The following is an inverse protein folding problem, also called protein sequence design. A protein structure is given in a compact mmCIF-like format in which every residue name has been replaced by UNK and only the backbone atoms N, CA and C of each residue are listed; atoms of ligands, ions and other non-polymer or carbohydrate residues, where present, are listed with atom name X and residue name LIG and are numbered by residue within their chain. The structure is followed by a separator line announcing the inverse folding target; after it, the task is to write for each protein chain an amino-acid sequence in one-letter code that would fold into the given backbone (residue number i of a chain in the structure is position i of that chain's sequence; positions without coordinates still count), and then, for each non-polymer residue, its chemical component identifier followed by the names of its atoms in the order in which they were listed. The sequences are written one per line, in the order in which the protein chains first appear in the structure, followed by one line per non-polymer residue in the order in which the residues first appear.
data_IF_494624717935
#
_entry.id   IF_494624717935
#
_cell.length_a   1.000
_cell.length_b   1.000
_cell.length_c   1.000
_cell.angle_alpha   90.00
_cell.angle_beta   90.00
_cell.angle_gamma   90.00
#
_symmetry.space_group_name_H-M   'P 1'
#
loop_
_entity.id
_entity.type
_entity.pdbx_description
1 polymer ?
#
# COMPACT_ATOMS: atom_id res chain seq x y z
N UNK A 1 -50.58 -31.00 -15.51
CA UNK A 1 -49.75 -31.30 -16.04
C UNK A 1 -48.83 -30.22 -15.79
N UNK A 2 -47.82 -29.65 -15.06
CA UNK A 2 -47.09 -28.48 -15.67
C UNK A 2 -45.71 -28.68 -14.64
N UNK A 3 -44.57 -29.09 -15.24
CA UNK A 3 -43.18 -29.28 -15.18
C UNK A 3 -42.68 -28.40 -14.63
N UNK A 4 -41.86 -27.83 -13.27
CA UNK A 4 -41.31 -26.51 -13.58
C UNK A 4 -39.70 -26.89 -13.48
N UNK A 5 -38.76 -26.09 -14.67
CA UNK A 5 -37.70 -26.44 -15.09
C UNK A 5 -37.16 -25.41 -13.65
N UNK A 6 -35.67 -26.18 -13.22
CA UNK A 6 -34.73 -25.54 -12.94
C UNK A 6 -33.88 -24.17 -13.41
N UNK A 7 -34.03 -22.94 -12.37
CA UNK A 7 -32.72 -22.08 -12.93
C UNK A 7 -31.51 -22.18 -12.29
N UNK A 8 -30.00 -22.06 -13.23
CA UNK A 8 -29.16 -21.37 -13.14
C UNK A 8 -28.19 -21.41 -12.06
N UNK A 9 -27.23 -22.37 -12.32
CA UNK A 9 -25.86 -22.05 -12.92
C UNK A 9 -25.18 -20.98 -13.01
N UNK A 10 -24.61 -20.49 -11.61
CA UNK A 10 -23.74 -19.50 -11.53
C UNK A 10 -22.47 -19.81 -11.55
N UNK A 11 -21.76 -19.48 -12.55
CA UNK A 11 -19.93 -19.59 -12.94
C UNK A 11 -19.19 -19.42 -12.25
N UNK A 12 -19.09 -20.09 -11.19
CA UNK A 12 -17.49 -19.70 -10.44
C UNK A 12 -16.21 -19.55 -11.02
N UNK A 13 -15.42 -18.05 -11.38
CA UNK A 13 -14.62 -18.38 -11.94
C UNK A 13 -13.38 -17.49 -10.58
N UNK A 14 -12.68 -19.04 -10.17
CA UNK A 14 -11.66 -18.71 -9.10
C UNK A 14 -10.85 -20.10 -9.90
N UNK A 15 -10.09 -19.97 -10.74
CA UNK A 15 -8.89 -21.21 -11.01
C UNK A 15 -7.98 -21.67 -10.05
N UNK A 16 -8.06 -20.71 -8.87
CA UNK A 16 -7.11 -20.62 -7.59
C UNK A 16 -7.76 -21.26 -6.67
N UNK A 17 -7.45 -22.10 -5.97
CA UNK A 17 -8.55 -22.83 -4.98
C UNK A 17 -7.58 -21.82 -3.87
N UNK A 18 -8.42 -21.79 -2.71
CA UNK A 18 -8.16 -21.14 -1.78
C UNK A 18 -7.06 -21.99 -0.82
N UNK A 19 -5.43 -20.97 -0.75
CA UNK A 19 -4.39 -21.51 -0.06
C UNK A 19 -4.33 -22.16 0.93
N UNK A 20 -5.26 -22.04 1.84
CA UNK A 20 -5.58 -22.16 3.25
C UNK A 20 -6.53 -23.23 3.32
N UNK A 21 -7.24 -23.80 2.39
CA UNK A 21 -7.82 -25.23 2.32
C UNK A 21 -7.35 -25.94 1.60
N UNK A 22 -6.36 -26.54 2.52
CA UNK A 22 -5.72 -27.93 1.92
C UNK A 22 -6.20 -29.33 2.92
N UNK A 23 -7.36 -29.86 2.41
CA UNK A 23 -7.89 -31.34 3.29
C UNK A 23 -6.65 -32.06 3.59
N UNK A 24 -5.98 -32.48 4.60
CA UNK A 24 -5.74 -33.68 5.03
C UNK A 24 -6.43 -34.84 4.12
N UNK A 25 -5.61 -35.53 2.85
CA UNK A 25 -6.08 -36.76 2.76
C UNK A 25 -5.03 -37.66 3.00
N UNK A 26 -5.63 -38.49 3.90
CA UNK A 26 -5.40 -39.70 4.98
C UNK A 26 -5.55 -40.33 3.72
N UNK A 27 -4.16 -40.88 2.76
CA UNK A 27 -4.19 -42.17 1.48
C UNK A 27 -2.85 -41.03 0.99
N UNK A 28 -2.05 -40.37 0.65
CA UNK A 28 -1.31 -40.15 -0.07
C UNK A 28 0.19 -39.51 0.52
N UNK A 29 1.04 -39.91 0.76
CA UNK A 29 2.38 -39.86 0.86
C UNK A 29 2.92 -39.29 -0.79
N UNK A 30 2.56 -37.92 -1.01
CA UNK A 30 3.09 -37.22 -1.95
C UNK A 30 3.66 -36.51 -0.94
N UNK A 31 5.35 -36.42 -0.40
CA UNK A 31 6.18 -36.64 0.54
C UNK A 31 6.07 -35.35 0.99
N UNK A 32 6.10 -34.89 1.92
CA UNK A 32 6.37 -33.60 3.34
C UNK A 32 7.77 -33.53 2.64
N UNK A 33 7.94 -32.04 2.46
CA UNK A 33 9.24 -31.11 1.63
C UNK A 33 10.26 -31.28 2.71
N UNK A 34 11.01 -32.16 2.21
CA UNK A 34 11.99 -32.22 2.58
C UNK A 34 13.16 -30.79 2.99
N UNK A 35 14.05 -30.94 3.93
CA UNK A 35 14.69 -29.46 4.49
C UNK A 35 15.29 -28.67 3.35
N UNK A 36 16.13 -29.39 2.38
CA UNK A 36 17.01 -28.72 1.30
C UNK A 36 15.30 -28.49 0.67
N UNK A 37 14.48 -28.65 0.02
CA UNK A 37 13.42 -27.99 -0.22
C UNK A 37 12.76 -26.77 0.17
N UNK A 38 12.38 -26.95 1.28
CA UNK A 38 12.05 -25.89 1.96
C UNK A 38 12.81 -24.82 2.05
N UNK A 39 14.54 -25.09 2.07
CA UNK A 39 15.25 -23.82 1.95
C UNK A 39 15.33 -23.50 0.63
N UNK A 40 14.91 -24.23 -0.51
CA UNK A 40 14.71 -23.79 -1.50
C UNK A 40 13.91 -22.73 -2.16
N UNK A 41 12.65 -23.32 -1.22
CA UNK A 41 11.46 -22.16 -1.41
C UNK A 41 11.82 -21.13 -0.80
N UNK A 42 12.10 -21.37 0.48
CA UNK A 42 12.61 -19.97 0.96
C UNK A 42 13.29 -19.29 0.43
N UNK A 43 14.75 -19.45 -0.04
CA UNK A 43 15.32 -18.74 -0.73
C UNK A 43 15.18 -18.51 -2.29
N UNK A 44 14.43 -18.91 -3.11
CA UNK A 44 13.36 -18.32 -4.07
C UNK A 44 12.69 -17.03 -3.75
N UNK A 45 11.96 -17.42 -2.87
CA UNK A 45 10.79 -16.11 -2.09
C UNK A 45 11.86 -14.95 -1.69
N UNK A 46 12.80 -14.83 -0.71
CA UNK A 46 14.00 -14.00 -0.56
C UNK A 46 14.74 -13.44 -1.78
N UNK A 47 15.13 -14.29 -2.63
CA UNK A 47 15.66 -13.74 -4.03
C UNK A 47 14.35 -12.62 -5.09
N UNK A 48 13.24 -13.04 -4.89
CA UNK A 48 12.28 -12.27 -5.50
C UNK A 48 12.04 -10.74 -4.84
N UNK A 49 12.09 -11.16 -3.16
CA UNK A 49 12.08 -9.73 -2.35
C UNK A 49 13.12 -9.29 -2.82
N UNK A 50 14.53 -9.11 -3.07
CA UNK A 50 15.75 -8.84 -3.17
C UNK A 50 15.93 -8.02 -4.57
N UNK A 51 14.63 -8.39 -5.12
CA UNK A 51 14.88 -8.32 -6.73
C UNK A 51 13.82 -6.89 -6.79
N UNK A 52 12.59 -7.49 -6.03
CA UNK A 52 11.41 -5.90 -5.30
C UNK A 52 11.93 -4.86 -4.64
N UNK A 53 12.69 -4.65 -3.87
CA UNK A 53 13.81 -3.79 -3.38
C UNK A 53 14.41 -3.14 -4.29
N UNK A 54 15.20 -3.88 -5.22
CA UNK A 54 16.14 -3.54 -6.06
C UNK A 54 15.19 -2.70 -7.12
N UNK A 55 13.90 -2.74 -7.92
CA UNK A 55 13.41 -2.02 -8.57
C UNK A 55 12.41 -0.80 -7.85
N UNK A 56 12.91 -0.73 -6.46
CA UNK A 56 12.21 0.21 -5.81
C UNK A 56 13.45 1.43 -5.19
N UNK A 57 14.51 1.03 -5.75
CA UNK A 57 15.79 2.03 -5.90
C UNK A 57 15.43 2.98 -6.70
N UNK A 58 15.15 4.04 -6.22
CA UNK A 58 15.23 5.64 -7.02
C UNK A 58 16.84 5.94 -8.29
N UNK A 59 16.60 6.08 -9.12
CA UNK A 59 16.98 6.28 -10.17
C UNK A 59 17.81 7.71 -9.98
N UNK A 60 17.07 8.77 -9.59
CA UNK A 60 17.46 10.32 -9.13
C UNK A 60 16.97 10.65 -8.12
N UNK A 61 17.64 11.33 -6.99
CA UNK A 61 16.80 12.10 -5.97
C UNK A 61 15.69 12.68 -6.17
N UNK A 62 15.66 12.86 -7.50
CA UNK A 62 14.13 13.57 -7.79
C UNK A 62 13.09 12.61 -8.00
N UNK A 63 13.26 11.16 -8.59
CA UNK A 63 12.34 10.20 -8.22
C UNK A 63 11.26 10.11 -6.95
N UNK A 64 11.96 10.66 -5.64
CA UNK A 64 11.85 9.98 -4.29
C UNK A 64 11.00 10.73 -4.22
N UNK A 65 9.69 10.48 -3.52
CA UNK A 65 8.46 10.67 -3.50
C UNK A 65 7.46 11.71 -4.45
N UNK A 66 7.62 11.19 -5.73
CA UNK A 66 7.30 11.34 -7.05
C UNK A 66 6.21 10.57 -6.65
N UNK A 67 4.86 10.48 -7.04
CA UNK A 67 3.36 9.90 -6.81
C UNK A 67 3.65 8.48 -8.17
N UNK A 68 4.47 8.51 -9.02
CA UNK A 68 5.04 7.61 -10.13
C UNK A 68 5.70 6.26 -9.04
N UNK A 69 6.95 7.02 -8.14
CA UNK A 69 7.66 6.06 -7.40
C UNK A 69 6.90 5.71 -6.48
N UNK A 70 5.88 6.34 -5.36
CA UNK A 70 4.80 5.74 -4.59
C UNK A 70 3.91 4.98 -5.43
N UNK A 71 3.31 5.05 -6.33
CA UNK A 71 2.60 3.74 -7.09
C UNK A 71 2.88 2.20 -7.13
N UNK A 72 4.55 2.69 -7.94
CA UNK A 72 5.67 1.54 -8.00
C UNK A 72 5.76 0.88 -6.74
N UNK A 73 5.98 1.59 -5.30
CA UNK A 73 6.15 1.24 -3.84
C UNK A 73 4.70 0.22 -3.31
N UNK A 74 3.51 0.89 -3.64
CA UNK A 74 2.07 0.33 -3.75
C UNK A 74 1.88 -1.21 -3.98
N UNK A 75 2.28 -1.56 -5.46
CA UNK A 75 2.94 -2.11 -6.37
C UNK A 75 3.83 -3.51 -5.98
N UNK A 76 4.48 -2.94 -5.30
CA UNK A 76 5.49 -3.54 -4.57
C UNK A 76 4.88 -4.58 -3.79
N UNK A 77 4.25 -3.72 -2.76
CA UNK A 77 3.72 -4.31 -1.16
C UNK A 77 2.82 -5.48 -1.65
N UNK A 78 1.77 -4.64 -2.72
CA UNK A 78 0.66 -5.77 -3.06
C UNK A 78 1.30 -7.00 -3.79
N UNK A 79 2.29 -6.87 -4.30
CA UNK A 79 3.24 -8.43 -4.97
C UNK A 79 3.53 -9.23 -4.28
N UNK A 80 4.27 -8.21 -2.90
CA UNK A 80 5.07 -9.27 -2.00
C UNK A 80 3.94 -9.85 -0.96
N UNK A 81 2.45 -9.45 -0.87
CA UNK A 81 1.42 -9.99 0.24
C UNK A 81 1.01 -10.81 -0.63
N UNK A 82 0.85 -10.75 -2.00
CA UNK A 82 0.22 -12.18 -3.06
C UNK A 82 1.35 -13.21 -2.87
N UNK A 83 2.77 -12.69 -2.67
CA UNK A 83 3.58 -14.41 -2.91
C UNK A 83 4.15 -14.50 -1.62
N UNK A 84 3.30 -14.22 -0.80
CA UNK A 84 2.84 -15.15 0.63
C UNK A 84 2.08 -15.81 0.84
N UNK A 85 0.79 -15.46 0.13
CA UNK A 85 0.03 -15.92 -0.30
C UNK A 85 0.32 -18.06 -1.38
N UNK A 86 1.01 -17.47 -2.39
CA UNK A 86 1.56 -18.23 -3.51
C UNK A 86 2.51 -19.13 -2.63
N UNK A 87 3.28 -18.73 -1.64
CA UNK A 87 4.18 -19.24 -0.49
C UNK A 87 3.22 -20.37 0.46
N UNK A 88 2.54 -20.14 0.99
CA UNK A 88 1.38 -20.78 2.03
C UNK A 88 0.70 -21.80 0.74
N UNK A 89 0.28 -21.75 -0.04
CA UNK A 89 -0.16 -22.88 -0.85
C UNK A 89 1.66 -23.60 -1.48
N UNK A 90 2.43 -22.94 -1.48
CA UNK A 90 3.70 -24.01 -2.21
C UNK A 90 3.68 -25.19 -0.76
N UNK A 91 4.04 -24.68 0.12
CA UNK A 91 4.05 -24.71 1.51
C UNK A 91 3.05 -26.09 2.21
N UNK A 92 2.16 -25.94 1.62
CA UNK A 92 0.75 -26.84 1.82
C UNK A 92 0.60 -26.81 3.69
N UNK A 93 0.76 -25.79 3.99
CA UNK A 93 0.49 -25.50 5.23
C UNK A 93 -1.07 -25.03 5.83
N UNK A 94 -2.14 -26.28 6.17
CA UNK A 94 -2.97 -25.99 6.28
C UNK A 94 -3.43 -25.43 7.94
N UNK A 95 -4.23 -24.28 7.63
CA UNK A 95 -4.72 -23.03 9.09
C UNK A 95 -4.91 -23.97 10.10
N UNK A 96 -5.26 -25.52 10.54
CA UNK A 96 -4.94 -25.87 11.38
C UNK A 96 -3.92 -26.38 12.65
N UNK A 97 -2.46 -25.91 11.78
CA UNK A 97 -1.40 -26.06 12.46
C UNK A 97 -0.88 -24.79 13.01
N UNK A 98 -1.72 -23.59 12.62
CA UNK A 98 -1.51 -22.37 13.21
C UNK A 98 -2.14 -22.39 14.52
N UNK A 99 -1.24 -21.82 15.68
CA UNK A 99 -1.39 -21.81 17.51
C UNK A 99 -2.37 -20.44 17.05
N UNK A 100 -3.49 -20.89 17.74
CA UNK A 100 -4.62 -19.49 17.94
C UNK A 100 -3.73 -18.63 18.47
N UNK A 101 -2.53 -18.29 18.70
CA UNK A 101 -1.89 -17.20 18.90
C UNK A 101 -1.83 -15.67 17.11
N UNK A 102 -1.15 -17.28 16.46
CA UNK A 102 -0.81 -16.78 14.85
C UNK A 102 -1.86 -16.40 14.42
N UNK A 103 -3.20 -17.14 14.52
CA UNK A 103 -4.06 -16.38 13.80
C UNK A 103 -4.74 -14.77 14.27
N UNK A 104 -4.95 -14.81 15.69
CA UNK A 104 -4.80 -13.34 16.09
C UNK A 104 -3.86 -12.38 15.87
N UNK A 105 -2.73 -12.58 16.31
CA UNK A 105 -1.51 -11.52 15.08
C UNK A 105 -1.47 -11.35 13.66
N UNK A 106 -1.95 -12.60 13.04
CA UNK A 106 -2.18 -12.15 11.67
C UNK A 106 -3.47 -11.21 11.67
N UNK A 107 -4.66 -11.29 12.19
CA UNK A 107 -5.75 -10.57 11.85
C UNK A 107 -5.59 -9.24 12.64
N UNK A 108 -5.15 -8.91 13.91
CA UNK A 108 -4.45 -7.61 14.29
C UNK A 108 -3.64 -7.11 13.07
N UNK A 109 -2.45 -7.36 12.83
CA UNK A 109 -1.51 -6.86 11.57
C UNK A 109 -2.67 -6.65 10.67
N UNK A 110 -3.86 -7.57 10.10
CA UNK A 110 -4.01 -7.38 8.70
C UNK A 110 -5.18 -5.74 9.27
N UNK A 111 -5.65 -6.12 10.37
CA UNK A 111 -6.78 -4.81 10.48
C UNK A 111 -6.32 -3.59 10.79
N UNK A 112 -4.28 -3.72 10.88
CA UNK A 112 -3.96 -2.45 11.28
C UNK A 112 -3.23 -1.80 9.37
N UNK A 113 -3.05 -2.99 8.70
CA UNK A 113 -3.30 -2.41 7.52
C UNK A 113 -4.40 -2.08 6.48
N UNK A 114 -5.27 -2.33 7.12
CA UNK A 114 -6.93 -2.01 6.38
C UNK A 114 -6.48 -0.73 7.08
N UNK A 115 -6.31 -0.04 8.14
CA UNK A 115 -6.78 0.94 8.83
C UNK A 115 -5.56 2.46 7.98
N UNK A 116 -4.20 2.07 8.12
CA UNK A 116 -3.43 2.65 7.19
C UNK A 116 -3.94 2.58 5.94
N UNK A 117 -4.36 2.00 4.99
CA UNK A 117 -5.10 1.99 3.98
C UNK A 117 -6.32 2.80 3.40
N UNK A 118 -7.13 2.73 4.78
CA UNK A 118 -8.12 4.03 4.77
C UNK A 118 -8.19 5.00 4.91
N UNK A 119 -6.49 5.41 5.77
CA UNK A 119 -6.08 6.71 6.15
C UNK A 119 -4.96 7.38 4.82
N UNK A 120 -4.84 6.65 3.96
CA UNK A 120 -4.43 7.02 2.40
C UNK A 120 -5.30 7.16 1.79
N UNK A 121 -6.47 6.99 1.86
CA UNK A 121 -7.30 6.79 0.67
C UNK A 121 -7.95 7.88 1.08
N UNK A 122 -8.16 8.54 2.21
CA UNK A 122 -8.72 9.64 2.65
C UNK A 122 -7.85 10.72 2.21
N UNK A 123 -6.52 10.68 2.24
CA UNK A 123 -5.52 11.44 2.35
C UNK A 123 -5.46 11.85 0.78
N UNK A 124 -5.64 10.80 -0.22
CA UNK A 124 -5.62 11.28 -1.14
C UNK A 124 -6.53 11.19 -2.04
N UNK A 125 -8.19 10.85 -1.30
CA UNK A 125 -9.35 11.94 -1.54
C UNK A 125 -9.60 13.52 -1.18
N UNK A 126 -8.80 13.69 0.05
CA UNK A 126 -8.65 14.98 0.27
C UNK A 126 -7.77 16.35 -0.33
N UNK A 127 -6.44 15.24 -1.03
CA UNK A 127 -5.65 16.15 -1.98
C UNK A 127 -6.47 16.52 -3.27
N UNK A 128 -7.14 15.27 -3.91
CA UNK A 128 -8.12 15.17 -5.40
C UNK A 128 -8.69 16.31 -5.19
N UNK A 129 -9.51 16.66 -3.75
CA UNK A 129 -10.27 17.55 -3.78
C UNK A 129 -9.80 18.95 -3.83
N UNK A 130 -8.64 19.10 -3.48
CA UNK A 130 -7.97 20.41 -4.49
C UNK A 130 -7.54 20.67 -5.43
N UNK A 131 -8.18 19.86 -6.59
CA UNK A 131 -8.31 19.64 -7.92
C UNK A 131 -9.21 20.86 -8.35
N UNK A 132 -10.27 20.84 -7.59
CA UNK A 132 -11.44 21.61 -7.92
C UNK A 132 -11.07 23.64 -8.51
N UNK A 133 -10.26 23.85 -6.74
CA UNK A 133 -9.85 25.23 -7.15
C UNK A 133 -9.04 25.66 -8.16
N UNK A 134 -8.02 24.29 -8.66
CA UNK A 134 -7.27 24.58 -9.59
C UNK A 134 -7.36 24.72 -11.00
N UNK A 135 -8.09 23.71 -11.13
CA UNK A 135 -9.15 23.80 -12.28
C UNK A 135 -10.10 25.35 -12.16
N UNK A 136 -10.83 25.30 -11.62
CA UNK A 136 -11.59 26.58 -11.73
C UNK A 136 -10.38 28.04 -11.79
N UNK A 137 -9.23 28.05 -11.58
CA UNK A 137 -8.59 28.84 -11.36
C UNK A 137 -7.99 29.07 -13.02
N UNK A 138 -7.56 27.75 -13.55
CA UNK A 138 -7.40 27.82 -15.20
C UNK A 138 -8.55 28.12 -15.93
N UNK A 139 -9.56 27.93 -16.06
CA UNK A 139 -10.59 28.22 -16.49
C UNK A 139 -10.40 30.27 -16.53
N UNK A 140 -10.68 30.48 -15.59
CA UNK A 140 -10.42 31.90 -15.74
C UNK A 140 -8.78 32.77 -15.95
N UNK A 141 -8.50 31.68 -15.89
CA UNK A 141 -6.70 31.97 -16.36
C UNK A 141 -6.46 32.19 -18.03
N UNK A 142 -7.53 31.23 -18.59
CA UNK A 142 -6.85 31.35 -19.89
C UNK A 142 -7.85 32.21 -20.92
N UNK A 143 -8.69 32.52 -20.31
CA UNK A 143 -9.55 34.22 -20.79
C UNK A 143 -8.40 35.23 -20.45
N UNK A 144 -7.58 36.13 -21.22
CA UNK A 144 -6.71 36.95 -20.50
C UNK A 144 -7.50 37.80 -20.47
N UNK A 145 -8.21 38.75 -19.23
CA UNK A 145 -9.28 39.73 -19.30
C UNK A 145 -8.81 39.68 -17.39
N UNK A 146 -8.43 41.16 -17.80
CA UNK A 146 -8.08 41.53 -16.11
C UNK A 146 -8.66 41.78 -14.97
N UNK A 147 -10.03 42.00 -15.44
CA UNK A 147 -11.30 41.65 -14.00
C UNK A 147 -11.23 40.18 -13.48
N UNK A 148 -10.47 39.22 -14.20
CA UNK A 148 -10.70 37.50 -13.63
C UNK A 148 -9.35 37.12 -13.07
N UNK A 149 -8.45 38.10 -12.91
CA UNK A 149 -7.49 37.26 -12.03
C UNK A 149 -7.50 38.10 -10.57
N UNK A 150 -8.09 38.56 -9.88
CA UNK A 150 -7.89 38.56 -8.47
C UNK A 150 -8.83 37.55 -8.13
N UNK A 151 -9.44 37.06 -8.60
CA UNK A 151 -10.54 35.85 -8.49
C UNK A 151 -9.88 34.56 -8.59
N UNK A 152 -9.14 34.51 -9.50
CA UNK A 152 -8.22 33.35 -10.05
C UNK A 152 -6.71 32.98 -9.21
N UNK A 153 -6.06 34.08 -8.46
CA UNK A 153 -5.73 34.67 -7.36
C UNK A 153 -6.52 34.14 -6.17
N UNK A 154 -7.46 34.32 -5.53
CA UNK A 154 -8.23 33.46 -4.45
C UNK A 154 -8.48 32.63 -4.70
N UNK A 155 -8.77 31.80 -5.81
CA UNK A 155 -8.50 30.25 -5.62
C UNK A 155 -7.49 29.55 -5.60
N UNK A 156 -6.21 30.10 -6.16
CA UNK A 156 -5.03 29.25 -6.00
C UNK A 156 -4.62 29.21 -4.83
N UNK A 157 -5.13 30.40 -3.43
CA UNK A 157 -4.80 30.48 -2.38
C UNK A 157 -5.73 29.37 -1.06
N UNK A 158 -6.88 29.30 -1.67
CA UNK A 158 -7.79 28.31 -1.57
C UNK A 158 -7.24 27.08 -1.54
N UNK A 159 -6.50 26.83 -2.91
CA UNK A 159 -6.24 25.65 -2.94
C UNK A 159 -4.57 25.54 -1.86
N UNK A 160 -3.93 26.11 -2.22
CA UNK A 160 -2.73 26.46 -1.07
C UNK A 160 -3.27 26.09 0.26
N UNK A 161 -4.71 26.64 0.77
CA UNK A 161 -5.04 26.64 1.96
C UNK A 161 -5.49 25.53 2.12
N UNK A 162 -5.83 24.62 1.47
CA UNK A 162 -7.05 23.03 1.15
C UNK A 162 -5.31 22.19 1.12
N UNK A 163 -4.45 22.47 0.65
CA UNK A 163 -3.68 21.00 0.38
C UNK A 163 -2.99 21.11 1.87
N UNK A 164 -2.43 22.60 2.20
CA UNK A 164 -1.86 22.44 3.73
C UNK A 164 -2.75 21.96 4.70
N UNK A 165 -3.78 21.82 4.77
CA UNK A 165 -4.45 21.29 5.69
C UNK A 165 -4.37 19.99 5.79
N UNK A 166 -3.99 19.68 7.42
CA UNK A 166 -4.28 18.10 8.12
C UNK A 166 -4.64 17.05 8.16
N UNK A 167 -4.82 16.16 7.80
CA UNK A 167 -5.68 14.93 8.05
C UNK A 167 -5.45 14.05 9.23
N UNK A 168 -6.79 14.37 10.13
CA UNK A 168 -6.50 13.84 11.50
C UNK A 168 -6.14 11.88 11.32
N UNK A 169 -6.31 11.49 10.25
CA UNK A 169 -6.03 9.98 9.76
C UNK A 169 -5.00 9.57 9.78
N UNK A 170 -3.69 10.23 9.30
CA UNK A 170 -2.60 10.44 8.74
C UNK A 170 -1.78 10.40 10.02
N UNK A 171 -2.28 11.26 10.90
CA UNK A 171 -1.97 11.57 12.04
C UNK A 171 -1.76 10.41 13.38
N UNK A 172 -3.12 9.36 12.92
CA UNK A 172 -3.11 7.80 13.46
C UNK A 172 -1.71 7.16 13.20
N UNK A 173 -1.52 7.36 11.83
CA UNK A 173 -0.76 5.59 10.89
C UNK A 173 0.28 6.33 11.94
N UNK A 174 1.40 7.00 12.60
CA UNK A 174 2.53 6.72 13.56
C UNK A 174 2.07 5.78 14.51
N UNK A 175 0.93 5.57 14.99
CA UNK A 175 0.75 4.62 16.41
C UNK A 175 0.27 3.31 16.28
N UNK A 176 -0.06 3.44 14.69
CA UNK A 176 -0.15 2.21 14.04
C UNK A 176 1.03 1.61 14.04
N UNK A 177 2.21 2.13 12.87
CA UNK A 177 2.97 1.91 12.61
C UNK A 177 4.31 1.62 13.61
N UNK A 178 3.99 2.27 14.90
CA UNK A 178 4.59 1.60 15.81
C UNK A 178 4.17 0.42 16.57
N UNK A 179 2.70 0.11 16.82
CA UNK A 179 2.17 -1.34 16.74
C UNK A 179 2.58 -2.40 15.70
N UNK A 180 3.09 -1.54 14.58
CA UNK A 180 3.45 -2.89 13.71
C UNK A 180 4.56 -2.99 14.37
N UNK A 181 6.04 -2.11 13.98
CA UNK A 181 7.07 -2.46 14.59
C UNK A 181 7.06 -3.26 15.82
N UNK A 182 6.56 -3.05 16.78
CA UNK A 182 6.39 -3.76 18.23
C UNK A 182 5.95 -5.31 18.03
N UNK A 183 5.59 -5.50 16.98
CA UNK A 183 5.17 -6.72 16.55
C UNK A 183 5.61 -7.28 15.62
N UNK A 184 6.95 -6.25 14.90
CA UNK A 184 7.95 -7.21 14.20
C UNK A 184 8.43 -8.74 14.76
N UNK A 185 8.60 -9.09 15.70
CA UNK A 185 8.69 -10.03 16.68
C UNK A 185 7.82 -11.14 16.25
N UNK A 186 7.59 -11.65 15.22
CA UNK A 186 6.37 -12.53 15.26
C UNK A 186 6.79 -13.82 16.11
N UNK A 187 4.86 -14.35 16.74
CA UNK A 187 5.97 -15.88 17.71
C UNK A 187 6.20 -16.80 17.32
N UNK A 188 6.88 -18.00 17.89
CA UNK A 188 7.56 -18.90 17.36
C UNK A 188 6.24 -19.84 16.90
N UNK A 189 6.52 -20.51 15.84
CA UNK A 189 5.34 -21.83 15.64
C UNK A 189 6.40 -22.47 16.26
N UNK A 190 5.33 -23.58 16.88
CA UNK A 190 6.09 -24.78 17.38
C UNK A 190 6.20 -25.54 16.69
N UNK A 191 7.45 -26.10 16.24
CA UNK A 191 8.09 -26.91 15.93
C UNK A 191 7.56 -27.89 14.03
N UNK A 192 7.16 -27.16 13.57
CA UNK A 192 7.26 -26.68 12.08
C UNK A 192 8.59 -25.83 11.11
N UNK A 193 8.95 -27.14 10.71
CA UNK A 193 10.19 -26.50 9.56
C UNK A 193 9.62 -25.79 8.84
N UNK A 194 8.30 -26.00 7.87
CA UNK A 194 7.55 -25.17 6.97
C UNK A 194 6.64 -23.56 7.59
N UNK A 195 6.43 -23.87 9.09
CA UNK A 195 6.14 -22.50 9.56
C UNK A 195 7.11 -21.32 9.42
N UNK A 196 8.54 -21.78 9.61
CA UNK A 196 9.51 -21.62 9.95
C UNK A 196 10.09 -20.53 8.45
N UNK A 197 9.31 -21.67 7.92
CA UNK A 197 9.88 -20.92 6.50
C UNK A 197 9.12 -19.42 5.86
N UNK A 198 7.57 -19.87 6.57
CA UNK A 198 6.47 -18.98 6.58
C UNK A 198 6.72 -17.62 6.96
N UNK A 199 7.37 -17.83 8.37
CA UNK A 199 7.40 -17.01 9.21
C UNK A 199 8.79 -16.12 8.91
N UNK A 200 9.93 -16.47 8.47
CA UNK A 200 10.60 -15.69 7.65
C UNK A 200 10.21 -15.13 6.26
N UNK A 201 9.33 -15.20 6.02
CA UNK A 201 9.27 -14.70 4.53
C UNK A 201 8.16 -13.26 4.95
N UNK A 202 7.17 -14.10 5.84
CA UNK A 202 6.70 -12.61 6.42
C UNK A 202 7.11 -11.69 7.47
N UNK A 203 8.07 -11.57 8.10
CA UNK A 203 9.09 -10.84 8.68
C UNK A 203 9.76 -9.96 7.64
N UNK A 204 9.81 -10.65 6.13
CA UNK A 204 10.63 -9.48 5.21
C UNK A 204 9.30 -8.46 4.91
N UNK A 205 8.47 -9.39 3.99
CA UNK A 205 7.02 -8.32 3.29
C UNK A 205 6.82 -7.65 4.74
N UNK A 206 6.46 -8.13 6.16
CA UNK A 206 6.49 -6.65 7.21
C UNK A 206 7.34 -5.72 7.12
N UNK A 207 8.81 -6.51 7.09
CA UNK A 207 9.26 -4.68 6.92
C UNK A 207 9.56 -4.00 5.83
N UNK A 208 9.18 -4.72 4.69
CA UNK A 208 8.80 -3.46 3.38
C UNK A 208 7.88 -2.92 3.87
N UNK A 209 6.59 -3.40 4.12
CA UNK A 209 4.99 -3.13 4.70
C UNK A 209 5.51 -1.87 5.59
N UNK A 210 6.38 -2.06 6.55
CA UNK A 210 6.32 -0.58 7.54
C UNK A 210 7.00 0.39 6.92
N UNK A 211 8.04 0.32 6.16
CA UNK A 211 9.60 0.80 5.25
C UNK A 211 8.09 1.86 4.79
N UNK A 212 7.39 1.08 3.57
CA UNK A 212 7.12 1.67 2.45
C UNK A 212 5.39 2.70 3.34
N UNK A 213 5.02 1.90 4.16
CA UNK A 213 3.91 2.91 4.94
C UNK A 213 4.01 4.42 5.85
N UNK A 214 5.75 3.46 6.58
CA UNK A 214 6.23 5.05 6.92
C UNK A 214 6.72 6.18 6.02
N UNK A 215 7.03 6.21 5.13
CA UNK A 215 7.35 7.31 4.00
C UNK A 215 5.90 7.81 3.75
N UNK A 216 5.53 7.03 3.57
CA UNK A 216 3.91 7.65 3.06
C UNK A 216 3.44 8.09 4.01
N UNK A 217 3.13 7.89 5.29
CA UNK A 217 2.82 8.70 6.46
C UNK A 217 4.31 10.10 6.66
N UNK A 218 5.17 9.73 6.46
CA UNK A 218 5.74 10.79 6.95
C UNK A 218 5.59 12.08 5.59
N UNK A 219 5.43 11.18 4.25
CA UNK A 219 5.41 12.55 2.97
C UNK A 219 4.33 13.08 3.62
N UNK A 220 2.38 12.40 3.66
CA UNK A 220 1.67 12.94 3.43
C UNK A 220 1.22 13.81 5.23
N UNK A 221 1.86 13.77 6.37
CA UNK A 221 1.69 14.35 7.19
C UNK A 221 2.93 15.63 7.51
N UNK A 222 3.56 15.82 6.15
CA UNK A 222 4.67 16.85 6.31
C UNK A 222 5.53 16.71 7.37
N UNK A 223 6.01 15.59 8.02
CA UNK A 223 7.14 15.55 9.35
C UNK A 223 7.57 14.29 8.59
N UNK A 224 9.16 14.71 9.02
CA UNK A 224 9.79 13.66 9.28
C UNK A 224 10.09 12.78 10.39
N UNK A 225 9.10 13.56 11.32
CA UNK A 225 9.01 12.73 12.89
C UNK A 225 8.70 11.50 12.89
N UNK A 226 8.09 11.06 11.50
CA UNK A 226 6.86 9.77 11.65
C UNK A 226 7.88 8.71 10.18
N UNK A 227 8.99 8.74 10.15
CA UNK A 227 9.80 8.42 9.61
C UNK A 227 10.53 7.30 10.33
N UNK A 228 10.42 6.15 10.06
CA UNK A 228 10.92 4.79 10.67
C UNK A 228 12.07 4.44 10.30
N UNK A 229 13.33 4.01 11.20
CA UNK A 229 14.60 3.30 10.70
C UNK A 229 14.31 1.90 11.49
N UNK A 230 13.81 0.53 10.26
CA UNK A 230 14.26 0.06 10.78
C UNK A 230 15.62 -0.92 10.80
N UNK A 231 16.30 -1.10 11.99
CA UNK A 231 16.59 -2.12 12.35
C UNK A 231 16.70 -3.93 11.83
N UNK A 232 17.07 -4.34 10.90
CA UNK A 232 16.79 -5.72 10.26
C UNK A 232 18.03 -6.37 10.41
N UNK A 233 18.07 -8.13 11.07
CA UNK A 233 19.44 -8.56 10.96
C UNK A 233 20.24 -9.27 9.78
N UNK A 234 21.21 -9.04 9.59
CA UNK A 234 22.05 -9.58 8.33
C UNK A 234 22.31 -10.65 7.94
N UNK A 235 21.21 -11.66 8.75
CA UNK A 235 21.10 -13.13 8.41
C UNK A 235 19.91 -12.79 6.91
N UNK A 236 19.65 -12.35 7.14
CA UNK A 236 18.52 -12.08 5.52
C UNK A 236 19.28 -11.98 4.31
N UNK A 237 19.01 -13.02 3.00
CA UNK A 237 19.54 -12.77 2.04
C UNK A 237 19.02 -10.84 1.20
N UNK A 238 17.90 -10.42 2.05
CA UNK A 238 17.53 -9.20 1.37
C UNK A 238 17.76 -7.99 2.45
N UNK A 239 18.08 -8.52 3.50
CA UNK A 239 18.69 -7.12 4.50
C UNK A 239 19.49 -6.33 3.77
N UNK A 240 20.06 -6.64 2.96
CA UNK A 240 21.62 -5.97 2.01
C UNK A 240 20.98 -4.21 1.37
N UNK A 241 19.89 -4.94 0.62
CA UNK A 241 19.13 -4.70 -0.45
C UNK A 241 18.17 -3.31 0.30
N UNK A 242 17.24 -4.08 1.25
CA UNK A 242 16.84 -3.08 2.09
C UNK A 242 17.42 -1.90 3.04
N UNK A 243 18.70 -1.74 3.41
CA UNK A 243 19.12 -1.23 4.44
C UNK A 243 19.85 -0.07 3.40
N UNK A 244 20.07 -0.60 1.73
CA UNK A 244 20.85 0.20 0.92
C UNK A 244 19.45 0.89 0.65
N UNK A 245 17.73 0.56 0.24
CA UNK A 245 16.72 1.19 0.15
C UNK A 245 16.73 2.47 1.30
N UNK A 246 16.45 1.88 2.25
CA UNK A 246 15.98 2.46 3.50
C UNK A 246 16.75 3.80 3.98
N UNK A 247 18.17 3.55 3.98
CA UNK A 247 19.38 4.54 4.00
C UNK A 247 18.93 6.15 3.17
N UNK A 248 18.96 5.29 1.57
CA UNK A 248 18.65 6.11 0.33
C UNK A 248 17.67 7.06 0.24
N UNK A 249 16.83 6.69 0.66
CA UNK A 249 14.96 7.11 0.26
C UNK A 249 15.16 7.95 2.34
N UNK A 250 15.13 7.28 3.40
CA UNK A 250 15.18 8.30 4.53
C UNK A 250 16.38 9.34 4.34
N UNK A 251 17.93 9.57 4.17
CA UNK A 251 18.26 10.42 3.94
C UNK A 251 17.36 11.75 3.11
N UNK A 252 17.34 11.03 1.74
CA UNK A 252 16.65 12.43 1.08
C UNK A 252 15.53 12.98 1.72
N UNK A 253 14.52 12.25 2.35
CA UNK A 253 13.28 12.90 2.73
C UNK A 253 13.85 13.36 3.85
N UNK A 254 14.37 13.44 4.93
CA UNK A 254 14.73 14.25 5.81
C UNK A 254 15.33 15.49 5.34
N UNK A 255 16.20 15.35 4.65
CA UNK A 255 16.66 16.63 3.79
C UNK A 255 15.79 17.43 3.19
N UNK A 256 15.01 16.77 2.71
CA UNK A 256 13.75 17.56 1.62
C UNK A 256 12.96 18.36 2.85
N UNK A 257 12.46 17.42 3.75
CA UNK A 257 11.98 18.80 4.93
C UNK A 257 12.83 19.69 5.55
N UNK A 258 14.31 20.03 5.42
CA UNK A 258 14.88 20.81 5.87
C UNK A 258 14.72 21.58 4.94
N UNK A 259 13.84 22.25 3.18
CA UNK A 259 14.49 22.69 2.25
C UNK A 259 13.12 23.80 2.58
N UNK A 260 12.92 23.43 3.14
CA UNK A 260 11.41 24.79 3.08
C UNK A 260 11.20 24.64 2.44
N UNK A 261 10.81 23.44 1.40
CA UNK A 261 9.81 23.43 0.30
C UNK A 261 7.98 23.47 0.66
N UNK A 262 7.34 23.98 -0.29
CA UNK A 262 5.64 23.54 -0.15
C UNK A 262 5.61 22.20 0.21
N UNK A 263 6.14 21.72 -0.44
CA UNK A 263 5.42 19.69 -0.31
C UNK A 263 6.99 19.14 -0.36
N UNK A 264 6.63 18.40 0.05
CA UNK A 264 7.99 16.97 -0.22
C UNK A 264 7.52 15.44 -1.14
N UNK A 265 6.15 16.12 -1.76
CA UNK A 265 5.47 15.22 -3.07
C UNK A 265 5.72 16.84 -4.37
N UNK A 266 6.69 15.70 -5.43
CA UNK A 266 7.26 16.30 -6.33
C UNK A 266 6.11 17.08 -7.16
N UNK A 267 4.86 16.38 -7.26
CA UNK A 267 4.19 16.96 -8.87
C UNK A 267 3.64 18.43 -7.24
N UNK A 268 3.14 18.41 -6.07
CA UNK A 268 2.50 19.30 -5.14
C UNK A 268 3.64 20.32 -5.44
N UNK A 269 5.01 20.08 -5.76
CA UNK A 269 5.88 21.21 -5.30
C UNK A 269 6.09 21.75 -6.82
N UNK A 270 6.27 21.56 -7.94
CA UNK A 270 5.64 21.91 -9.23
C UNK A 270 4.42 22.37 -9.41
N UNK A 271 3.32 22.19 -9.11
CA UNK A 271 2.02 23.42 -9.07
C UNK A 271 2.55 24.21 -8.41
N UNK A 272 2.75 24.04 -6.98
CA UNK A 272 3.22 25.18 -6.38
C UNK A 272 4.41 26.03 -7.04
N UNK A 273 5.23 25.65 -7.04
CA UNK A 273 6.06 26.61 -8.34
C UNK A 273 5.32 27.07 -9.18
N UNK A 274 4.23 26.97 -10.27
CA UNK A 274 4.15 28.03 -11.08
C UNK A 274 3.39 28.43 -10.57
N UNK A 275 2.73 27.84 -9.89
CA UNK A 275 1.53 29.21 -9.25
C UNK A 275 2.30 30.38 -8.32
N UNK A 276 3.58 30.28 -7.58
CA UNK A 276 4.43 31.17 -7.14
C UNK A 276 5.09 32.23 -8.30
N UNK A 277 5.16 31.58 -9.92
CA UNK A 277 5.43 32.43 -11.16
C UNK A 277 4.50 32.84 -11.46
N UNK A 278 3.05 32.60 -11.73
CA UNK A 278 1.79 33.27 -11.88
C UNK A 278 1.76 34.51 -10.96
N UNK A 279 2.01 34.60 -9.28
CA UNK A 279 1.63 35.70 -8.70
C UNK A 279 2.07 37.40 -8.97
N UNK A 280 3.33 37.32 -9.50
CA UNK A 280 3.63 38.22 -10.00
C UNK A 280 3.26 39.19 -11.28
N UNK A 281 2.73 37.85 -12.41
CA UNK A 281 2.22 38.32 -13.55
C UNK A 281 0.76 39.03 -13.42
N UNK A 282 -0.01 38.46 -12.47
CA UNK A 282 -0.90 39.25 -12.12
C UNK A 282 -1.47 39.68 -11.41
N UNK A 283 -0.44 40.28 -10.12
CA UNK A 283 -0.37 41.78 -9.00
C UNK A 283 0.57 42.77 -9.94
N UNK A 284 1.48 42.31 -10.89
CA UNK A 284 1.95 43.56 -11.92
C UNK A 284 0.97 44.80 -12.58
N UNK A 285 -0.34 44.17 -12.56
CA UNK A 285 -1.22 45.32 -13.44
C UNK A 285 -0.84 45.73 -14.63
N UNK A 286 -1.10 45.38 -15.83
CA UNK A 286 -0.92 45.32 -16.98
C UNK A 286 -0.46 46.87 -17.54
N UNK A 287 0.76 47.11 -16.44
CA UNK A 287 1.10 48.43 -17.10
C UNK A 287 2.26 48.07 -17.91
N UNK A 288 2.56 48.07 -18.89
CA UNK A 288 3.08 47.73 -20.65
C UNK A 288 2.54 47.05 -21.45
N UNK A 289 1.74 47.51 -22.33
CA UNK A 289 0.87 46.79 -23.27
C UNK A 289 2.51 46.16 -24.25
N UNK A 290 2.33 45.31 -23.75
CA UNK A 290 3.62 44.01 -24.78
C UNK A 290 3.25 42.66 -24.69
N UNK A 291 3.30 42.19 -26.57
CA UNK A 291 2.45 40.75 -26.78
C UNK A 291 3.22 40.06 -25.96
N UNK A 292 4.69 40.10 -25.71
CA UNK A 292 5.76 39.12 -24.97
C UNK A 292 5.09 38.86 -23.45
N UNK A 293 4.92 39.40 -22.46
CA UNK A 293 4.18 39.74 -21.54
C UNK A 293 2.87 38.80 -21.71
N UNK A 294 2.01 38.73 -22.06
CA UNK A 294 0.70 38.09 -22.18
C UNK A 294 0.84 36.94 -22.98
N UNK A 295 1.93 36.17 -24.03
CA UNK A 295 2.79 34.95 -24.22
C UNK A 295 3.26 34.62 -23.47
N UNK A 296 4.04 35.24 -22.43
CA UNK A 296 4.53 34.55 -21.09
C UNK A 296 3.84 34.04 -20.06
N UNK A 297 2.50 34.97 -19.45
CA UNK A 297 1.41 34.50 -19.28
C UNK A 297 0.68 33.59 -19.61
N UNK A 298 0.25 32.95 -20.78
CA UNK A 298 -0.27 32.06 -21.37
C UNK A 298 0.47 31.01 -21.34
N UNK A 299 1.80 30.98 -21.86
CA UNK A 299 2.59 30.38 -21.29
C UNK A 299 2.97 29.69 -20.13
N UNK A 300 2.88 30.10 -18.88
CA UNK A 300 2.56 30.04 -17.44
C UNK A 300 1.69 29.29 -17.16
N UNK A 301 0.45 29.34 -17.77
CA UNK A 301 -0.83 29.39 -17.32
C UNK A 301 -1.07 27.34 -17.73
N UNK A 302 -0.39 27.17 -19.42
CA UNK A 302 -0.71 25.81 -19.80
C UNK A 302 0.52 25.37 -19.44
N UNK A 303 1.53 25.71 -18.65
CA UNK A 303 2.65 24.91 -17.46
C UNK A 303 1.75 24.71 -16.40
N UNK A 304 1.19 25.33 -15.44
CA UNK A 304 -0.02 24.86 -14.78
C UNK A 304 -0.98 23.70 -14.90
N UNK A 305 -1.72 24.10 -16.15
CA UNK A 305 -2.25 22.73 -16.72
C UNK A 305 -1.56 21.79 -16.72
N UNK A 306 -0.21 21.45 -17.48
CA UNK A 306 0.11 20.50 -17.46
C UNK A 306 0.99 19.89 -15.86
N UNK A 307 1.07 20.67 -15.09
CA UNK A 307 1.47 20.32 -13.80
C UNK A 307 -0.35 20.14 -12.81
N UNK A 308 -1.38 20.31 -13.22
CA UNK A 308 -2.41 19.77 -12.25
C UNK A 308 -2.72 18.67 -13.14
N UNK A 309 -2.63 18.47 -13.96
CA UNK A 309 -3.08 17.50 -14.82
C UNK A 309 -2.34 16.24 -14.25
N UNK A 310 -1.16 16.36 -14.51
CA UNK A 310 0.18 14.85 -13.76
C UNK A 310 -0.32 14.92 -12.55
N UNK A 311 -0.48 15.81 -11.18
CA UNK A 311 -0.86 15.70 -10.11
C UNK A 311 -2.09 15.04 -9.93
N UNK A 312 -3.06 15.55 -10.88
CA UNK A 312 -4.22 14.18 -10.69
C UNK A 312 -4.42 13.04 -11.27
N UNK A 313 -3.68 13.03 -12.38
CA UNK A 313 -3.22 11.51 -13.30
C UNK A 313 -2.77 10.72 -12.08
N UNK A 314 -1.32 11.51 -11.55
CA UNK A 314 -0.65 10.63 -10.09
C UNK A 314 -1.48 10.20 -9.17
N UNK A 315 -2.42 10.89 -8.72
CA UNK A 315 -2.94 10.40 -7.70
C UNK A 315 -4.19 9.68 -7.81
N UNK A 316 -4.55 9.74 -8.84
CA UNK A 316 -5.55 8.41 -9.08
C UNK A 316 -4.94 7.35 -9.56
N UNK A 317 -3.84 7.20 -10.33
CA UNK A 317 -2.93 5.98 -10.18
C UNK A 317 -2.23 5.41 -8.65
N UNK A 318 -1.49 6.39 -7.92
CA UNK A 318 -1.75 6.24 -6.14
C UNK A 318 -2.65 5.55 -6.15
N UNK A 319 -4.34 6.10 -6.09
CA UNK A 319 -5.33 5.75 -5.37
C UNK A 319 -5.16 4.08 -5.71
N UNK A 320 -5.48 4.13 -6.94
CA UNK A 320 -5.50 2.82 -7.56
C UNK A 320 -4.29 1.70 -6.84
N UNK A 321 -3.33 2.05 -6.59
CA UNK A 321 -2.40 1.16 -5.99
C UNK A 321 -2.84 0.62 -4.31
N UNK A 322 -3.26 2.20 -3.47
CA UNK A 322 -3.57 1.75 -2.50
C UNK A 322 -4.64 1.08 -2.50
N UNK A 323 -6.19 1.07 -3.42
CA UNK A 323 -6.87 -0.17 -3.11
C UNK A 323 -6.70 -1.00 -3.80
N UNK A 324 -5.74 -1.45 -4.91
CA UNK A 324 -5.31 -2.66 -5.12
C UNK A 324 -4.46 -3.58 -3.67
N UNK A 325 -3.75 -2.89 -2.49
CA UNK A 325 -2.95 -2.84 -1.83
C UNK A 325 -4.52 -3.61 -0.56
N UNK A 326 -5.30 -2.79 -0.22
CA UNK A 326 -6.15 -2.74 0.43
C UNK A 326 -7.11 -4.22 0.32
N UNK A 327 -7.69 -4.56 -1.35
CA UNK A 327 -7.88 -5.65 -1.56
C UNK A 327 -7.08 -6.94 -1.51
N UNK A 328 -5.77 -6.92 -1.69
CA UNK A 328 -5.02 -8.13 -1.39
C UNK A 328 -4.85 -8.31 0.76
N UNK A 329 -4.83 -7.43 0.90
CA UNK A 329 -5.02 -7.73 2.34
C UNK A 329 -6.10 -8.15 2.82
N UNK A 330 -7.47 -7.53 2.23
CA UNK A 330 -8.71 -7.92 2.56
C UNK A 330 -9.34 -9.48 2.05
N UNK A 331 -8.61 -9.96 0.83
CA UNK A 331 -8.68 -10.88 0.10
C UNK A 331 -7.88 -12.11 1.01
N UNK A 332 -6.87 -11.66 1.75
CA UNK A 332 -6.03 -12.55 2.33
C UNK A 332 -6.94 -13.01 3.93
N UNK A 333 -6.90 -11.84 4.34
CA UNK A 333 -7.60 -12.28 5.73
C UNK A 333 -8.88 -12.63 5.40
N UNK A 334 -10.03 -12.48 4.42
CA UNK A 334 -10.81 -13.49 4.22
C UNK A 334 -10.97 -14.86 3.95
N UNK A 335 -10.04 -15.01 3.26
CA UNK A 335 -9.80 -16.49 2.36
C UNK A 335 -8.84 -17.07 4.18
N UNK A 336 -8.26 -16.86 4.56
CA UNK A 336 -7.89 -17.25 6.23
C UNK A 336 -8.82 -17.47 7.20
N UNK A 337 -9.89 -16.21 7.78
CA UNK A 337 -11.23 -16.88 7.65
C UNK A 337 -12.15 -17.96 7.55
N UNK A 338 -12.13 -18.31 5.78
CA UNK A 338 -12.75 -19.15 4.98
C UNK A 338 -12.44 -20.50 5.50
N UNK A 339 -11.56 -20.47 5.91
CA UNK A 339 -10.49 -21.74 6.32
C UNK A 339 -10.61 -22.27 7.68
N UNK A 340 -10.85 -21.39 8.38
CA UNK A 340 -10.94 -21.65 9.87
C UNK A 340 -12.23 -22.28 10.60
N UNK A 341 -13.23 -21.52 9.60
CA UNK A 341 -14.49 -21.90 9.78
C UNK A 341 -15.30 -23.63 9.21
N UNK A 342 -13.94 -23.82 8.30
CA UNK A 342 -14.07 -24.93 7.61
C UNK A 342 -13.50 -26.37 8.75
N UNK A 343 -12.02 -25.87 9.31
CA UNK A 343 -11.76 -26.27 10.42
C UNK A 343 -12.83 -27.04 11.01
N UNK A 344 -13.34 -25.86 11.94
CA UNK A 344 -14.19 -26.39 13.17
C UNK A 344 -15.73 -26.82 13.32
N UNK A 345 -15.42 -27.02 11.29
CA UNK A 345 -17.13 -27.90 10.67
C UNK A 345 -16.41 -29.36 11.07
N UNK A 346 -15.41 -29.55 10.22
CA UNK A 346 -15.15 -30.49 9.85
C UNK A 346 -14.87 -31.55 11.46
N UNK A 347 -14.15 -30.90 12.62
CA UNK A 347 -13.98 -31.13 13.80
C UNK A 347 -15.50 -31.43 14.41
N UNK A 348 -16.20 -30.71 14.31
CA UNK A 348 -17.84 -30.69 14.71
C UNK A 348 -17.89 -32.46 14.25
N UNK A 349 -18.04 -32.46 12.99
CA UNK A 349 -18.91 -33.67 12.22
C UNK A 349 -17.92 -35.05 12.95
N UNK A 350 -16.44 -35.01 12.95
CA UNK A 350 -15.65 -35.78 13.36
C UNK A 350 -15.50 -35.89 15.19
N UNK A 351 -15.95 -35.39 15.94
CA UNK A 351 -16.53 -35.71 17.10
C UNK A 351 -18.02 -36.14 17.39
N UNK A 352 -18.63 -35.68 16.45
CA UNK A 352 -19.86 -35.78 16.55
C UNK A 352 -20.20 -37.09 15.94
N UNK A 353 -19.42 -38.04 15.35
CA UNK A 353 -19.31 -39.42 14.63
C UNK A 353 -18.60 -40.30 15.24
N UNK A 354 -18.19 -40.01 16.82
CA UNK A 354 -17.99 -40.97 17.13
C UNK A 354 -18.51 -41.58 18.83
N UNK A 355 -19.13 -41.17 18.63
CA UNK A 355 -20.45 -41.42 20.02
C UNK A 355 -21.26 -42.47 19.62
N UNK A 356 -21.31 -43.03 18.39
CA UNK A 356 -22.35 -43.61 17.94
C UNK A 356 -21.71 -45.18 17.67
N UNK A 357 -21.38 -46.14 18.84
CA UNK A 357 -21.06 -47.37 18.29
C UNK A 357 -20.34 -48.11 19.67
N UNK A 358 -21.22 -48.03 20.43
CA UNK A 358 -21.08 -49.14 21.87
C UNK A 358 -22.59 -48.97 22.86
N UNK A 359 -23.10 -49.83 21.97
CA UNK A 359 -24.50 -50.51 23.21
C UNK A 359 -23.84 -52.22 22.86
N UNK A 360 -23.12 -52.20 23.99
CA UNK A 360 -23.36 -53.59 24.25
C UNK A 360 -24.56 -54.31 24.66
N UNK A 361 -25.37 -55.32 23.82
CA UNK A 361 -26.18 -56.20 24.44
C UNK A 361 -25.56 -57.52 24.60
N UNK A 362 -25.71 -57.99 26.04
CA UNK A 362 -25.90 -59.02 26.49
C UNK A 362 -26.65 -60.31 25.76
#
# INVERSE_FOLDING_TARGET
MSRSQDPHSSRSFSLFGNPFRMKSHKGSHKGSLTSPQLLAVLQGFEATLVERLRKLMPKSKDEILSLSWMTSAMSSLCESHNDIRTLTADLELPVSVWDDKWVDVYFDISTKLLDICNAFSSELSRLNQGNLPLKCALHILEPASSKSFSRACSLLDDWRRHINTKNPRIEKCSTILDGLVGSLDLPKVKNSAKGKVLMQAMYGVKVETVFVCSVFSAAFSGTSKKLLDLDVPDMHSWAPAFKTLQNLVNSEIRVRFSSGKFSVLNELEAVNTVVQELYPSIQGGVNTEGKVEQESHLKTVEELGAAAEELSQGMDLLAKGVDGFFQAVLTSRDTLLSSLRFDKTVNDRVVGGRNIGQQVVY
#
